data_IF_949680302860
#
_entry.id   IF_949680302860
#
_cell.length_a   1.000
_cell.length_b   1.000
_cell.length_c   1.000
_cell.angle_alpha   90.00
_cell.angle_beta   90.00
_cell.angle_gamma   90.00
#
_symmetry.space_group_name_H-M   'P 1'
#
loop_
_entity.id
_entity.type
_entity.pdbx_description
1 polymer ?
#
# COMPACT_ATOMS: atom_id res chain seq x y z
N UNK A 1 3.22 -12.47 6.51
CA UNK A 1 3.67 -13.62 6.13
C UNK A 1 3.86 -14.63 7.97
N UNK A 2 3.37 -13.82 8.83
CA UNK A 2 2.68 -14.71 10.33
C UNK A 2 1.53 -15.71 10.17
N UNK A 3 0.37 -14.71 9.32
CA UNK A 3 -0.97 -15.53 9.21
C UNK A 3 -0.77 -16.61 7.83
N UNK A 4 -0.04 -17.08 6.92
CA UNK A 4 -0.19 -17.82 6.29
C UNK A 4 -0.71 -19.26 6.81
N UNK A 5 -0.28 -19.26 8.16
CA UNK A 5 -0.64 -21.19 8.40
C UNK A 5 -2.19 -20.78 9.08
N UNK A 6 -2.30 -20.00 9.66
CA UNK A 6 -3.71 -20.18 10.23
C UNK A 6 -5.02 -19.59 8.85
N UNK A 7 -4.71 -18.68 7.87
CA UNK A 7 -5.66 -18.79 6.95
C UNK A 7 -5.64 -19.91 6.01
N UNK A 8 -4.39 -21.11 6.19
CA UNK A 8 -4.83 -22.11 5.09
C UNK A 8 -5.78 -23.47 6.52
N UNK A 9 -5.18 -23.37 7.35
CA UNK A 9 -5.64 -24.31 8.22
C UNK A 9 -7.31 -24.04 9.15
N UNK A 10 -7.51 -23.11 9.20
CA UNK A 10 -8.84 -22.60 9.86
C UNK A 10 -9.90 -22.03 9.04
N UNK A 11 -9.05 -21.05 7.86
CA UNK A 11 -9.71 -20.37 7.15
C UNK A 11 -10.26 -20.85 5.40
N UNK A 12 -9.38 -21.97 5.38
CA UNK A 12 -9.02 -22.62 4.21
C UNK A 12 -8.87 -21.98 3.17
N UNK A 13 -8.18 -20.91 2.93
CA UNK A 13 -7.62 -19.79 1.68
C UNK A 13 -6.32 -20.26 1.77
N UNK A 14 -6.39 -20.29 0.21
CA UNK A 14 -5.18 -20.79 -0.59
C UNK A 14 -4.25 -19.30 -0.89
N UNK A 15 -3.42 -18.55 -0.13
CA UNK A 15 -2.76 -17.51 -0.37
C UNK A 15 -1.53 -17.28 -1.54
N UNK A 16 -2.26 -17.04 -2.78
CA UNK A 16 -1.26 -16.56 -4.24
C UNK A 16 -0.60 -15.20 -3.38
N UNK A 17 0.37 -15.36 -4.92
CA UNK A 17 1.44 -14.32 -5.34
C UNK A 17 0.65 -13.25 -5.37
N UNK A 18 0.79 -12.10 -4.27
CA UNK A 18 0.31 -10.75 -4.53
C UNK A 18 1.03 -10.16 -5.04
N UNK A 19 2.08 -10.15 -5.80
CA UNK A 19 3.71 -9.00 -5.98
C UNK A 19 3.79 -8.54 -5.05
N UNK A 20 4.20 -6.99 -5.35
CA UNK A 20 4.53 -6.18 -4.56
C UNK A 20 3.24 -5.38 -3.38
N UNK A 21 2.12 -5.81 -3.92
CA UNK A 21 0.90 -5.03 -3.22
C UNK A 21 0.75 -5.76 -2.21
N UNK A 22 0.69 -4.85 -0.96
CA UNK A 22 0.07 -5.40 0.40
C UNK A 22 -1.40 -5.24 -0.21
N UNK A 23 -2.48 -6.59 0.52
CA UNK A 23 -3.36 -6.06 0.59
C UNK A 23 -4.33 -5.58 1.50
N UNK A 24 -5.21 -4.47 1.04
CA UNK A 24 -5.62 -3.97 2.18
C UNK A 24 -5.05 -2.60 2.72
N UNK A 25 -4.17 -1.89 1.65
CA UNK A 25 -3.10 -0.82 2.38
C UNK A 25 -2.74 -0.33 1.07
N UNK A 26 -3.42 1.26 1.15
CA UNK A 26 -2.25 2.01 -0.02
C UNK A 26 -2.09 3.16 1.30
N UNK A 27 -1.28 4.14 0.15
CA UNK A 27 -0.21 3.63 -1.30
C UNK A 27 1.00 2.71 0.06
N UNK A 28 1.31 1.73 -0.15
CA UNK A 28 2.06 0.82 0.52
C UNK A 28 2.80 -0.14 -0.59
N UNK A 29 3.25 0.58 -1.66
CA UNK A 29 3.47 -0.56 -2.69
C UNK A 29 4.78 -0.12 -3.51
N UNK A 30 5.23 -0.96 -4.63
CA UNK A 30 6.13 -0.58 -5.48
C UNK A 30 5.68 0.62 -6.55
N UNK A 31 5.88 1.91 -6.67
CA UNK A 31 5.69 2.53 -7.72
C UNK A 31 7.36 2.96 -8.45
N UNK A 32 6.64 3.37 -10.25
CA UNK A 32 7.69 3.87 -10.76
C UNK A 32 8.29 5.25 -10.87
N UNK A 33 9.28 5.49 -10.69
CA UNK A 33 9.63 6.92 -10.77
C UNK A 33 10.19 7.50 -12.40
N UNK A 34 9.89 8.76 -12.51
CA UNK A 34 10.31 8.93 -13.78
C UNK A 34 11.95 8.64 -14.56
N UNK A 35 13.04 8.39 -13.40
CA UNK A 35 14.24 7.70 -14.36
C UNK A 35 13.97 6.29 -14.59
N UNK A 36 12.96 5.59 -14.23
CA UNK A 36 12.96 4.59 -14.67
C UNK A 36 13.00 3.79 -13.22
N UNK A 37 13.47 3.90 -12.50
CA UNK A 37 14.17 3.42 -10.93
C UNK A 37 12.64 2.96 -10.33
N UNK A 38 12.47 1.80 -9.51
CA UNK A 38 11.23 2.25 -8.72
C UNK A 38 11.40 2.31 -7.54
N UNK A 39 10.53 3.03 -6.62
CA UNK A 39 10.57 3.63 -5.21
C UNK A 39 9.88 2.38 -4.50
N UNK A 40 10.17 2.39 -3.47
CA UNK A 40 9.44 1.19 -2.24
C UNK A 40 8.49 2.45 -0.96
N UNK A 41 6.96 2.72 -1.47
CA UNK A 41 6.44 3.86 -0.68
C UNK A 41 5.56 3.24 -0.04
N UNK A 42 6.05 3.81 1.25
CA UNK A 42 5.42 3.15 2.89
C UNK A 42 4.25 4.08 3.35
N UNK A 43 3.50 5.00 2.83
CA UNK A 43 2.20 6.51 2.84
C UNK A 43 0.61 5.71 3.47
N UNK A 44 1.08 4.89 4.51
CA UNK A 44 -0.81 4.25 4.33
C UNK A 44 -0.91 4.24 5.36
N UNK A 45 -0.55 5.44 6.17
CA UNK A 45 -1.00 6.01 7.59
C UNK A 45 -1.52 7.41 7.26
N UNK A 46 -2.45 8.04 7.94
CA UNK A 46 -3.55 9.21 7.21
C UNK A 46 -2.52 10.03 7.34
N UNK A 47 -1.82 10.55 8.95
CA UNK A 47 -0.84 11.05 8.91
C UNK A 47 0.49 11.48 7.95
N UNK A 48 1.02 10.41 7.41
CA UNK A 48 2.07 10.11 6.23
C UNK A 48 1.36 10.39 4.74
N UNK A 49 0.28 10.08 4.85
CA UNK A 49 -0.84 10.22 3.51
C UNK A 49 -1.00 11.76 3.37
N UNK A 50 -1.52 12.22 4.39
CA UNK A 50 -1.69 13.95 4.47
C UNK A 50 0.05 14.79 3.91
N UNK A 51 0.57 14.04 4.76
CA UNK A 51 1.56 14.89 3.91
C UNK A 51 2.46 14.62 2.64
N UNK A 52 2.01 13.76 1.91
CA UNK A 52 2.46 13.34 0.74
C UNK A 52 1.91 14.17 -0.19
N UNK A 53 0.31 14.08 0.04
CA UNK A 53 -0.54 14.71 -0.68
C UNK A 53 -0.21 16.22 -0.94
N UNK A 54 -0.32 16.98 0.41
CA UNK A 54 0.64 18.18 0.30
C UNK A 54 1.96 18.52 -0.21
N UNK A 55 2.84 17.40 -0.37
CA UNK A 55 4.19 17.78 -1.04
C UNK A 55 3.97 17.49 -2.61
N UNK A 56 2.95 16.59 -2.91
CA UNK A 56 2.83 16.12 -4.45
C UNK A 56 1.79 17.44 -5.02
N UNK A 57 1.43 18.33 -3.92
CA UNK A 57 0.58 20.03 -4.61
C UNK A 57 -0.92 19.70 -4.54
N UNK A 58 -1.23 18.78 -3.67
CA UNK A 58 -2.42 18.38 -4.32
C UNK A 58 -3.35 17.41 -3.11
N UNK A 59 -3.19 18.74 -1.90
CA UNK A 59 -4.14 18.18 -0.30
C UNK A 59 -4.99 17.54 -0.64
N UNK A 60 -5.90 18.14 -1.49
CA UNK A 60 -7.53 17.86 -1.92
C UNK A 60 -7.36 15.99 -1.43
N UNK A 61 -6.57 15.24 -2.05
CA UNK A 61 -6.27 13.49 -1.87
C UNK A 61 -6.45 13.44 -0.74
N UNK A 62 -5.61 14.18 0.01
CA UNK A 62 -6.00 13.91 1.74
C UNK A 62 -7.17 13.50 2.09
N UNK A 63 -8.63 14.85 1.75
CA UNK A 63 -9.66 14.79 2.14
C UNK A 63 -10.63 14.33 1.16
N UNK A 64 -10.13 13.44 0.31
CA UNK A 64 -10.75 12.57 -0.70
C UNK A 64 -11.88 11.63 0.34
N UNK A 65 -13.21 11.42 -0.13
CA UNK A 65 -13.60 10.59 0.80
C UNK A 65 -13.60 9.18 0.31
N UNK A 66 -13.12 8.58 -0.56
CA UNK A 66 -12.76 7.00 -1.54
C UNK A 66 -11.62 6.36 -0.09
#
# INVERSE_FOLDING_TARGET
>A
MESTVPEYTEGGEIRERSGAILPKTAPSNVYPSADGDSIVMGANQDSVFTRLAEAMGDPSLAEHPD
#
